data_IF_149010133315
#
_entry.id   IF_149010133315
#
_cell.length_a   1.000
_cell.length_b   1.000
_cell.length_c   1.000
_cell.angle_alpha   90.00
_cell.angle_beta   90.00
_cell.angle_gamma   90.00
#
_symmetry.space_group_name_H-M   'P 1'
#
loop_
_entity.id
_entity.type
_entity.pdbx_description
1 polymer ?
#
# COMPACT_ATOMS: atom_id res chain seq x y z
N UNK A 1 7.25 4.57 23.06
CA UNK A 1 7.03 5.29 22.42
C UNK A 1 7.60 6.04 20.59
N UNK A 2 8.33 5.28 20.82
CA UNK A 2 9.37 5.63 19.42
C UNK A 2 9.41 4.33 18.98
N UNK A 3 9.05 2.81 19.23
CA UNK A 3 9.75 1.93 18.47
C UNK A 3 8.29 1.55 17.93
N UNK A 4 8.33 0.83 16.80
CA UNK A 4 7.17 0.52 15.76
C UNK A 4 6.26 -0.39 16.42
N UNK A 5 5.50 -0.57 16.04
CA UNK A 5 4.63 -1.78 16.56
C UNK A 5 4.99 -3.13 16.12
N UNK A 6 4.73 -3.97 16.83
CA UNK A 6 5.47 -5.31 17.03
C UNK A 6 4.48 -6.29 15.84
N UNK A 7 5.30 -7.09 15.22
CA UNK A 7 4.76 -7.56 13.83
C UNK A 7 5.11 -9.07 14.35
N UNK A 8 4.01 -10.11 13.89
CA UNK A 8 3.75 -11.33 14.02
C UNK A 8 3.89 -12.14 12.78
N UNK A 9 5.09 -12.29 12.47
CA UNK A 9 5.16 -12.97 11.31
C UNK A 9 4.61 -14.43 11.00
N UNK A 10 3.95 -15.03 10.10
CA UNK A 10 3.09 -16.10 9.76
C UNK A 10 4.52 -17.20 9.63
N UNK A 11 4.22 -18.23 10.28
CA UNK A 11 5.01 -19.76 10.08
C UNK A 11 6.02 -19.66 8.70
N UNK A 12 5.45 -19.43 7.35
CA UNK A 12 6.12 -19.25 6.37
C UNK A 12 6.96 -18.34 5.64
N UNK A 13 7.21 -17.32 6.65
CA UNK A 13 8.47 -16.36 6.80
C UNK A 13 9.82 -17.23 6.85
N UNK A 14 10.54 -17.18 5.54
CA UNK A 14 11.84 -17.56 5.31
C UNK A 14 13.39 -16.48 5.88
N UNK A 15 12.79 -15.31 5.78
CA UNK A 15 13.76 -14.45 5.99
C UNK A 15 13.53 -12.75 6.15
N UNK A 16 13.78 -11.95 6.76
CA UNK A 16 13.71 -10.68 7.57
C UNK A 16 15.01 -10.19 6.77
N UNK A 17 15.06 -9.44 6.03
CA UNK A 17 16.14 -8.32 5.59
C UNK A 17 15.45 -6.44 5.96
N UNK A 18 16.81 -6.31 5.94
CA UNK A 18 16.57 -4.00 6.06
C UNK A 18 16.58 -4.05 4.14
N UNK A 19 15.98 -2.76 3.79
CA UNK A 19 15.68 -2.38 2.48
C UNK A 19 17.35 -1.61 1.98
N UNK A 20 18.10 -1.48 2.94
CA UNK A 20 19.78 -1.21 3.09
C UNK A 20 20.31 -2.04 2.28
N UNK A 21 20.22 -3.16 2.44
CA UNK A 21 20.49 -4.79 1.30
C UNK A 21 20.90 -4.04 0.04
N UNK A 22 19.41 -3.45 -0.42
CA UNK A 22 19.48 -3.07 -1.77
C UNK A 22 20.11 -2.09 -1.96
N UNK A 23 20.46 -1.05 -1.23
CA UNK A 23 21.04 0.26 -0.98
C UNK A 23 21.44 0.66 0.11
N UNK A 24 23.06 0.22 0.36
CA UNK A 24 23.58 0.56 1.75
C UNK A 24 23.19 1.87 2.76
N UNK A 25 23.25 3.00 1.71
CA UNK A 25 22.83 4.05 2.27
C UNK A 25 21.67 4.23 2.99
N UNK A 26 20.80 3.83 3.20
CA UNK A 26 19.51 3.51 3.96
C UNK A 26 19.89 3.39 5.16
N UNK A 27 20.66 2.78 5.58
CA UNK A 27 21.15 1.63 6.79
C UNK A 27 21.42 2.96 8.01
N UNK A 28 20.25 2.27 8.60
CA UNK A 28 20.59 3.11 10.26
C UNK A 28 19.59 4.55 10.11
N UNK A 29 19.27 4.83 8.83
CA UNK A 29 18.45 6.16 8.61
C UNK A 29 17.15 6.05 8.82
N UNK A 30 15.79 6.95 9.06
CA UNK A 30 14.93 6.64 9.48
C UNK A 30 14.34 6.07 7.84
N UNK A 31 14.67 5.65 6.82
CA UNK A 31 14.27 5.45 5.34
C UNK A 31 14.36 4.22 5.07
N UNK A 32 15.39 3.48 6.11
CA UNK A 32 15.39 2.25 5.91
C UNK A 32 14.63 1.37 6.82
N UNK A 33 13.51 -0.21 5.99
CA UNK A 33 12.88 -0.88 6.62
C UNK A 33 12.82 -1.86 6.46
N UNK A 34 12.25 -2.67 6.98
CA UNK A 34 12.78 -4.06 7.14
C UNK A 34 11.54 -4.44 5.65
N UNK A 35 12.18 -5.67 5.22
CA UNK A 35 11.72 -6.35 3.65
C UNK A 35 11.68 -7.91 4.47
N UNK A 36 10.06 -8.82 4.18
CA UNK A 36 9.69 -9.90 5.04
C UNK A 36 9.86 -10.77 3.71
N UNK A 37 10.63 -12.15 3.75
CA UNK A 37 10.47 -12.89 2.19
C UNK A 37 10.27 -13.79 2.94
N UNK A 38 9.12 -14.61 1.71
CA UNK A 38 8.77 -15.80 1.86
C UNK A 38 8.74 -16.09 0.44
N UNK A 39 9.61 -17.03 0.70
CA UNK A 39 10.18 -17.97 -0.29
C UNK A 39 9.80 -19.14 -0.35
N UNK A 40 9.61 -19.79 -1.72
CA UNK A 40 8.50 -21.17 -1.78
C UNK A 40 9.46 -22.15 -1.63
N UNK A 41 9.00 -23.59 -1.70
CA UNK A 41 9.54 -24.38 -1.53
C UNK A 41 10.22 -25.12 -2.86
N UNK A 42 9.58 -24.46 -3.87
CA UNK A 42 9.17 -24.80 -5.38
C UNK A 42 9.47 -23.30 -6.11
N UNK A 43 10.46 -23.61 -7.30
CA UNK A 43 10.72 -22.07 -8.24
C UNK A 43 9.25 -21.64 -8.91
N UNK A 44 9.46 -20.56 -9.05
CA UNK A 44 8.01 -19.70 -9.09
C UNK A 44 8.58 -18.44 -9.79
N UNK A 45 7.05 -17.61 -10.04
CA UNK A 45 6.99 -15.83 -9.91
C UNK A 45 7.41 -15.19 -8.40
N UNK A 46 7.85 -14.09 -9.01
CA UNK A 46 8.11 -13.00 -7.19
C UNK A 46 7.08 -11.89 -7.38
N UNK A 47 6.55 -11.86 -6.30
CA UNK A 47 5.50 -10.59 -5.64
C UNK A 47 6.25 -9.48 -5.20
N UNK A 48 5.96 -8.96 -5.39
CA UNK A 48 6.59 -7.31 -4.01
C UNK A 48 4.92 -6.51 -4.04
N UNK A 49 4.60 -6.62 -2.89
CA UNK A 49 3.75 -6.10 -1.82
C UNK A 49 4.07 -4.58 -1.27
N UNK A 50 3.65 -3.43 -1.45
CA UNK A 50 3.99 -2.48 -0.88
C UNK A 50 2.86 -1.55 -0.07
N UNK A 51 2.76 -2.01 1.32
CA UNK A 51 2.31 -1.45 2.65
C UNK A 51 2.64 0.33 2.96
N UNK A 52 1.64 1.41 3.31
CA UNK A 52 2.72 2.25 4.14
C UNK A 52 3.49 3.59 3.57
N UNK A 53 3.32 3.39 1.83
CA UNK A 53 3.79 4.45 0.99
C UNK A 53 3.47 5.76 1.45
N UNK A 54 1.92 6.01 1.86
CA UNK A 54 1.51 6.87 3.02
C UNK A 54 0.96 6.16 4.10
N UNK A 55 1.59 6.93 5.35
CA UNK A 55 0.98 6.26 6.59
C UNK A 55 -0.26 6.59 7.02
N UNK A 56 -1.25 7.44 6.44
CA UNK A 56 -2.06 8.25 6.80
C UNK A 56 -3.15 7.16 6.24
N UNK A 57 -2.92 6.10 4.93
CA UNK A 57 -3.68 5.13 4.87
C UNK A 57 -3.43 3.71 5.39
N UNK A 58 -4.22 3.61 6.78
CA UNK A 58 -4.17 2.57 7.64
C UNK A 58 -4.13 1.71 6.80
N UNK A 59 -5.53 1.39 6.11
CA UNK A 59 -5.70 -0.15 5.22
C UNK A 59 -4.76 -0.73 4.56
N UNK A 60 -3.99 0.36 3.73
CA UNK A 60 -3.29 -0.31 2.93
C UNK A 60 -2.19 -1.08 3.87
N UNK A 61 -1.24 -0.43 4.96
CA UNK A 61 -0.56 -0.70 5.80
C UNK A 61 -0.88 -2.35 6.39
N UNK A 62 -1.69 -1.95 7.09
CA UNK A 62 -2.84 -3.25 7.67
C UNK A 62 -2.95 -4.56 6.89
N UNK A 63 -3.43 -4.07 5.02
CA UNK A 63 -3.48 -5.30 4.67
C UNK A 63 -2.04 -6.09 4.42
N UNK A 64 -0.93 -5.37 4.13
CA UNK A 64 0.31 -5.91 3.89
C UNK A 64 0.81 -6.79 5.66
N UNK A 65 0.44 -5.97 6.74
CA UNK A 65 0.79 -6.75 7.64
C UNK A 65 -0.11 -8.09 7.78
N UNK A 66 -1.47 -8.11 7.99
CA UNK A 66 -2.45 -9.17 7.64
C UNK A 66 -1.69 -10.36 7.01
N UNK A 67 -1.68 -9.73 5.58
CA UNK A 67 -1.00 -11.12 4.49
C UNK A 67 0.60 -11.27 5.71
N UNK A 68 1.26 -10.76 5.97
CA UNK A 68 2.78 -10.84 6.18
C UNK A 68 2.53 -11.84 7.58
N UNK A 69 1.15 -11.70 8.48
CA UNK A 69 1.04 -12.44 9.82
C UNK A 69 0.18 -13.87 9.72
N UNK A 70 -0.39 -13.94 8.08
CA UNK A 70 -1.27 -15.45 8.13
C UNK A 70 -0.44 -15.63 7.27
N UNK A 71 0.02 -15.51 6.32
CA UNK A 71 1.37 -16.62 5.29
C UNK A 71 1.66 -17.47 5.96
N UNK A 72 0.93 -18.86 6.14
CA UNK A 72 1.26 -19.91 6.80
C UNK A 72 2.45 -20.33 5.65
N UNK A 73 2.81 -20.58 4.59
CA UNK A 73 3.19 -21.20 3.59
C UNK A 73 3.57 -20.59 2.36
N UNK A 74 4.91 -20.26 1.52
CA UNK A 74 4.54 -20.19 -0.16
C UNK A 74 5.28 -21.68 -0.77
N UNK A 75 4.45 -22.37 -1.30
CA UNK A 75 4.44 -23.41 -2.01
C UNK A 75 5.55 -23.21 -3.69
N UNK A 76 4.97 -22.45 -4.00
CA UNK A 76 5.99 -21.84 -5.40
C UNK A 76 6.09 -20.56 -5.43
N UNK A 77 7.54 -19.85 -5.83
CA UNK A 77 7.60 -18.70 -6.01
C UNK A 77 8.16 -17.75 -4.83
N UNK A 78 8.01 -16.55 -4.88
CA UNK A 78 8.73 -15.23 -3.90
C UNK A 78 7.81 -14.72 -3.27
N UNK A 79 7.71 -14.19 -2.27
CA UNK A 79 6.64 -12.70 -1.96
C UNK A 79 7.36 -12.03 -0.92
N UNK A 80 7.52 -10.90 -1.41
CA UNK A 80 8.17 -9.96 -0.57
C UNK A 80 7.37 -8.59 0.07
N UNK A 81 7.47 -8.56 1.00
CA UNK A 81 6.04 -7.67 1.36
C UNK A 81 6.74 -6.56 2.56
N UNK A 82 6.78 -5.43 2.47
CA UNK A 82 6.96 -4.23 3.02
C UNK A 82 6.06 -3.67 4.07
N UNK A 83 5.69 -3.89 5.02
CA UNK A 83 4.02 -2.89 5.53
C UNK A 83 4.49 -1.80 5.77
N UNK A 84 5.55 -1.34 5.47
CA UNK A 84 5.90 0.62 5.81
C UNK A 84 6.67 1.11 4.83
N UNK A 85 6.71 0.93 3.42
CA UNK A 85 7.67 1.47 2.67
C UNK A 85 8.07 2.79 2.57
N UNK A 86 7.40 3.87 3.43
CA UNK A 86 8.03 4.97 3.93
C UNK A 86 7.63 5.10 5.13
N UNK A 87 8.75 4.46 5.49
CA UNK A 87 8.99 4.42 7.56
C UNK A 87 9.01 5.79 8.09
N UNK A 88 9.87 6.58 7.34
CA UNK A 88 9.57 7.91 8.00
C UNK A 88 8.23 8.35 8.37
N UNK A 89 7.19 8.38 7.42
CA UNK A 89 6.22 8.54 7.67
C UNK A 89 5.12 8.19 8.87
N UNK A 90 5.41 7.56 9.33
CA UNK A 90 5.11 6.40 10.37
C UNK A 90 5.30 7.28 11.47
N UNK A 91 6.06 7.88 11.47
CA UNK A 91 6.53 8.87 12.63
C UNK A 91 6.29 10.41 13.14
N UNK A 92 5.55 10.66 11.93
CA UNK A 92 3.96 11.80 12.61
C UNK A 92 2.90 11.83 11.91
N UNK A 93 2.38 13.02 12.17
CA UNK A 93 0.94 12.89 11.36
C UNK A 93 0.99 14.32 10.37
N UNK A 94 0.21 14.72 9.25
CA UNK A 94 0.07 16.17 8.96
C UNK A 94 -0.37 17.43 9.68
N UNK A 95 0.46 18.13 9.50
CA UNK A 95 0.45 19.31 10.26
C UNK A 95 -1.39 19.73 10.40
N UNK A 96 -1.54 20.40 10.92
CA UNK A 96 -2.47 21.03 11.06
C UNK A 96 -3.90 19.99 10.53
N UNK A 97 -3.62 18.97 10.50
CA UNK A 97 -4.95 17.97 10.46
C UNK A 97 -5.59 17.27 11.62
N UNK A 98 -5.62 17.79 12.56
CA UNK A 98 -5.75 17.36 13.82
C UNK A 98 -5.77 15.67 13.86
N UNK A 99 -4.76 14.93 13.12
CA UNK A 99 -5.03 13.46 13.43
C UNK A 99 -4.77 12.69 14.41
N UNK A 100 -5.40 11.34 15.12
CA UNK A 100 -4.43 10.71 15.83
C UNK A 100 -3.68 10.56 15.67
N UNK A 101 -2.20 9.92 16.99
CA UNK A 101 -1.22 9.89 16.67
C UNK A 101 -1.45 7.93 16.45
N UNK A 102 -2.51 7.56 16.94
CA UNK A 102 -2.61 6.17 17.31
C UNK A 102 -3.83 5.79 17.13
N UNK A 103 -3.92 4.42 16.55
CA UNK A 103 -5.42 4.02 16.74
C UNK A 103 -5.11 2.15 17.55
N UNK A 104 -6.34 1.93 18.11
CA UNK A 104 -6.20 0.43 18.42
C UNK A 104 -6.99 -0.27 17.97
N UNK A 105 -6.36 -1.63 17.62
CA UNK A 105 -7.42 -2.71 17.28
C UNK A 105 -7.07 -3.86 18.02
N UNK A 106 -8.92 -4.28 18.50
CA UNK A 106 -8.88 -5.40 19.38
C UNK A 106 -8.42 -6.45 18.92
N UNK A 107 -7.84 -7.39 19.12
CA UNK A 107 -7.33 -8.83 18.86
C UNK A 107 -8.06 -9.95 19.86
N UNK A 108 -7.78 -11.43 19.57
CA UNK A 108 -8.20 -12.65 20.55
C UNK A 108 -7.28 -12.16 21.90
N UNK A 109 -6.26 -12.01 21.69
CA UNK A 109 -4.49 -12.06 21.94
C UNK A 109 -4.38 -10.62 23.12
N UNK A 110 -4.76 -9.48 23.33
CA UNK A 110 -5.55 -8.13 23.09
C UNK A 110 -5.49 -7.12 22.42
N UNK A 111 -5.44 -5.76 22.79
CA UNK A 111 -5.09 -4.53 22.27
C UNK A 111 -3.94 -4.81 21.22
N UNK A 112 -4.01 -4.53 19.98
CA UNK A 112 -2.99 -3.76 19.35
C UNK A 112 -3.11 -2.38 19.03
N UNK A 113 -1.84 -1.65 19.13
CA UNK A 113 -1.80 -0.64 18.70
C UNK A 113 -0.89 -0.20 17.42
N UNK A 114 -1.71 0.81 16.74
CA UNK A 114 -0.70 0.88 15.39
C UNK A 114 -0.79 2.80 15.14
N UNK A 115 0.38 3.41 14.65
CA UNK A 115 0.24 4.07 14.38
C UNK A 115 -0.38 5.05 13.08
N UNK A 116 -1.10 5.64 13.21
CA UNK A 116 -1.06 6.95 11.94
C UNK A 116 -0.09 8.34 11.75
N UNK A 117 0.20 7.55 10.81
CA UNK A 117 0.82 8.81 10.11
C UNK A 117 0.81 9.65 9.06
N UNK A 118 1.59 9.92 8.43
CA UNK A 118 1.25 10.85 7.29
C UNK A 118 1.65 10.88 6.07
N UNK A 119 1.08 11.44 5.01
CA UNK A 119 1.44 11.25 3.50
C UNK A 119 2.61 11.68 3.01
N UNK A 120 3.63 12.31 4.06
CA UNK A 120 4.90 12.43 3.54
C UNK A 120 5.89 12.10 4.66
N UNK A 121 7.04 11.79 4.58
CA UNK A 121 8.55 11.79 4.85
C UNK A 121 8.29 12.44 6.22
N UNK A 122 8.76 12.48 7.21
CA UNK A 122 8.74 13.17 8.27
C UNK A 122 10.11 14.44 8.34
N UNK A 123 9.91 16.06 8.32
CA UNK A 123 10.45 16.72 7.86
C UNK A 123 11.83 16.72 9.15
N UNK A 124 12.15 16.40 10.10
CA UNK A 124 12.98 16.00 11.16
C UNK A 124 14.02 15.38 10.04
N UNK A 125 13.46 14.25 9.54
CA UNK A 125 14.74 13.53 8.73
C UNK A 125 14.37 14.00 6.89
N UNK A 126 14.09 14.59 6.69
CA UNK A 126 14.09 15.25 5.34
C UNK A 126 14.07 17.09 5.46
N UNK A 127 14.54 17.63 5.40
CA UNK A 127 14.27 19.40 5.10
C UNK A 127 16.07 20.00 5.07
N UNK A 128 15.76 20.99 3.80
CA UNK A 128 14.71 21.50 3.53
C UNK A 128 13.99 20.86 2.05
N UNK A 129 13.21 21.05 1.95
CA UNK A 129 12.16 20.70 0.60
C UNK A 129 12.40 22.16 -0.44
N UNK A 130 12.95 22.10 -1.59
CA UNK A 130 13.45 22.80 -2.62
C UNK A 130 11.85 23.97 -3.04
N UNK A 131 12.16 24.63 -3.53
CA UNK A 131 11.02 25.45 -3.58
C UNK A 131 9.89 24.56 -5.24
N UNK A 132 10.87 24.44 -5.67
CA UNK A 132 10.52 23.35 -7.01
C UNK A 132 11.23 22.12 -6.75
N UNK A 133 10.59 21.25 -7.13
CA UNK A 133 11.37 19.51 -7.38
C UNK A 133 11.14 19.30 -8.61
N UNK A 134 11.97 19.18 -9.03
CA UNK A 134 11.99 18.73 -10.64
C UNK A 134 12.81 17.23 -10.51
N UNK A 135 11.69 16.60 -10.99
CA UNK A 135 11.96 14.64 -10.75
C UNK A 135 12.81 14.32 -11.90
N UNK A 136 13.24 12.61 -11.84
CA UNK A 136 14.23 12.82 -12.41
C UNK A 136 14.07 12.30 -14.01
N UNK A 137 12.54 12.41 -14.35
CA UNK A 137 11.98 12.34 -15.73
C UNK A 137 12.01 13.83 -16.03
N UNK A 138 12.05 14.54 -15.71
CA UNK A 138 12.05 15.91 -15.86
C UNK A 138 10.62 16.87 -15.78
N UNK A 139 9.78 16.40 -15.09
CA UNK A 139 8.55 16.47 -14.74
C UNK A 139 8.72 17.75 -13.28
N UNK A 140 8.17 18.48 -13.29
CA UNK A 140 8.08 20.30 -12.76
C UNK A 140 6.80 19.36 -11.51
N UNK A 141 6.81 19.69 -10.12
CA UNK A 141 6.39 19.41 -9.31
C UNK A 141 6.51 20.19 -8.10
N UNK A 142 5.89 21.06 -7.37
CA UNK A 142 5.58 21.82 -5.79
C UNK A 142 7.10 20.95 -5.19
N UNK A 143 7.40 21.89 -4.34
CA UNK A 143 9.16 21.57 -3.76
C UNK A 143 8.60 20.43 -2.41
N UNK A 144 7.13 20.60 -1.99
CA UNK A 144 6.78 19.43 -0.76
C UNK A 144 6.61 18.22 -1.54
N UNK A 145 6.60 17.77 -2.95
CA UNK A 145 5.81 16.39 -3.79
C UNK A 145 7.76 15.62 -3.53
N UNK A 146 8.97 16.28 -2.79
CA UNK A 146 10.36 15.40 -2.78
C UNK A 146 10.08 14.96 -1.48
N UNK A 147 9.04 15.24 -0.60
CA UNK A 147 8.89 14.15 0.72
C UNK A 147 7.46 13.01 0.26
N UNK A 148 6.86 12.98 -0.83
CA UNK A 148 6.01 12.31 -0.83
C UNK A 148 6.52 11.13 -1.86
N UNK A 149 6.40 9.96 -0.92
CA UNK A 149 6.70 8.81 -1.94
C UNK A 149 6.67 8.49 -3.13
N UNK A 150 5.05 8.64 -3.34
CA UNK A 150 4.98 8.12 -4.93
C UNK A 150 4.55 9.51 -5.77
N UNK A 151 5.59 10.37 -5.49
CA UNK A 151 6.21 11.29 -6.69
C UNK A 151 8.06 11.42 -6.70
N UNK A 152 7.96 10.34 -6.20
CA UNK A 152 10.35 9.71 -6.28
C UNK A 152 10.66 8.93 -6.85
N UNK A 153 9.68 7.66 -7.52
CA UNK A 153 9.77 6.97 -8.16
C UNK A 153 10.12 7.60 -9.60
N UNK A 154 11.44 6.88 -10.19
CA UNK A 154 12.39 5.10 -9.95
C UNK A 154 13.73 5.52 -8.64
N UNK A 155 13.60 7.18 -8.58
CA UNK A 155 14.45 7.37 -7.45
C UNK A 155 15.43 8.42 -8.01
N UNK A 156 16.17 8.43 -7.21
CA UNK A 156 17.69 9.16 -7.44
C UNK A 156 18.83 8.48 -6.25
N UNK A 157 20.07 7.91 -6.80
CA UNK A 157 21.10 7.74 -5.72
C UNK A 157 21.54 8.22 -4.68
N UNK A 158 21.62 9.83 -5.26
CA UNK A 158 22.10 10.71 -4.57
C UNK A 158 21.23 11.90 -4.75
N UNK A 159 20.05 11.64 -4.50
CA UNK A 159 18.98 12.60 -4.12
C UNK A 159 18.76 13.08 -2.77
N UNK A 160 17.64 13.53 -2.55
CA UNK A 160 17.09 13.63 -1.19
C UNK A 160 16.74 11.98 -0.22
N UNK A 161 16.72 12.10 0.85
CA UNK A 161 15.67 10.60 1.41
C UNK A 161 14.71 10.22 0.51
N UNK A 162 13.89 10.44 0.73
CA UNK A 162 12.48 9.99 -0.27
C UNK A 162 12.82 9.37 -1.76
N UNK A 163 13.73 10.02 -2.32
CA UNK A 163 14.03 9.53 -3.48
C UNK A 163 15.20 8.58 -3.27
N UNK A 164 15.98 9.20 -2.74
CA UNK A 164 16.83 7.66 -1.98
C UNK A 164 16.16 6.55 -2.10
N UNK A 165 15.16 6.23 -0.83
CA UNK A 165 13.80 5.25 -0.70
C UNK A 165 13.36 4.91 -2.22
N UNK A 166 12.88 5.41 -2.82
CA UNK A 166 12.39 4.96 -4.38
C UNK A 166 13.90 4.18 -5.30
N UNK A 167 14.39 4.48 -5.16
CA UNK A 167 15.85 4.41 -5.52
C UNK A 167 15.80 2.78 -5.13
N UNK A 168 16.05 2.97 -3.85
CA UNK A 168 16.02 1.34 -3.41
C UNK A 168 15.52 0.08 -4.12
N UNK A 169 14.01 0.63 -3.00
CA UNK A 169 12.36 0.07 -3.83
C UNK A 169 12.92 -0.43 -5.22
N UNK A 170 12.98 0.43 -6.53
CA UNK A 170 13.39 -0.24 -7.54
C UNK A 170 14.78 -0.76 -7.49
N UNK A 171 15.24 -0.30 -6.56
CA UNK A 171 16.77 -1.38 -7.30
C UNK A 171 16.42 -3.14 -6.63
N UNK A 172 15.98 -3.28 -5.14
CA UNK A 172 15.50 -4.21 -5.37
C UNK A 172 14.34 -5.20 -5.96
N UNK A 173 13.93 -4.10 -6.96
CA UNK A 173 12.23 -4.83 -7.81
C UNK A 173 13.45 -5.39 -9.08
N UNK A 174 14.32 -4.39 -9.76
CA UNK A 174 15.38 -4.70 -10.36
C UNK A 174 16.66 -6.39 -9.76
N UNK A 175 16.91 -5.99 -9.12
CA UNK A 175 17.94 -6.87 -8.43
C UNK A 175 17.33 -8.49 -8.21
N UNK A 176 16.42 -8.12 -7.53
CA UNK A 176 15.19 -9.65 -7.15
C UNK A 176 14.68 -9.86 -8.38
N UNK A 177 14.72 -9.34 -9.72
CA UNK A 177 13.69 -9.64 -10.81
C UNK A 177 12.29 -10.29 -10.46
N UNK A 178 11.77 -9.27 -9.83
CA UNK A 178 10.32 -8.81 -9.23
C UNK A 178 9.18 -8.88 -10.81
N UNK A 179 8.32 -9.89 -10.67
CA UNK A 179 7.22 -10.21 -11.99
C UNK A 179 6.55 -9.42 -12.02
N UNK A 180 5.86 -8.95 -10.60
CA UNK A 180 4.53 -8.39 -10.69
C UNK A 180 4.95 -7.68 -8.42
N UNK A 181 4.19 -6.22 -9.06
CA UNK A 181 4.56 -5.17 -8.03
C UNK A 181 3.02 -4.11 -7.76
N UNK A 182 2.83 -4.64 -6.27
CA UNK A 182 1.52 -4.03 -5.87
C UNK A 182 2.09 -2.91 -4.70
N UNK A 183 1.44 -1.72 -4.99
CA UNK A 183 1.66 -0.86 -4.01
C UNK A 183 0.10 -0.27 -3.72
N UNK A 184 -0.10 -0.67 -2.48
CA UNK A 184 -1.43 -0.38 -1.45
C UNK A 184 -1.51 0.94 -1.33
N UNK A 185 -2.70 1.67 -1.78
CA UNK A 185 -2.68 3.11 -1.87
C UNK A 185 -4.32 3.17 -1.20
N UNK A 186 -4.69 4.09 -0.34
CA UNK A 186 -6.31 4.99 -0.26
C UNK A 186 -6.13 6.01 -0.62
N UNK A 187 -7.76 6.18 -0.70
CA UNK A 187 -8.31 7.05 -1.69
C UNK A 187 -9.60 7.97 -0.90
N UNK A 188 -9.62 9.85 -0.29
CA UNK A 188 -10.59 10.28 -0.01
C UNK A 188 -12.13 9.98 -0.77
N UNK A 189 -12.92 9.89 -0.67
CA UNK A 189 -14.12 9.17 -0.97
C UNK A 189 -14.51 10.35 -2.02
N UNK A 190 -14.02 11.64 -2.17
CA UNK A 190 -14.59 12.44 -2.86
C UNK A 190 -13.63 12.65 -4.20
N UNK A 191 -12.53 11.35 -4.32
CA UNK A 191 -11.52 11.46 -5.05
C UNK A 191 -11.84 10.90 -6.37
N UNK A 192 -11.96 10.97 -7.75
CA UNK A 192 -12.24 9.89 -8.72
C UNK A 192 -11.12 8.58 -9.06
N UNK A 193 -10.37 8.58 -8.28
CA UNK A 193 -9.06 7.53 -8.94
C UNK A 193 -9.66 6.63 -7.60
N UNK A 194 -10.72 5.85 -6.90
CA UNK A 194 -11.09 5.83 -5.49
C UNK A 194 -11.60 4.09 -6.08
N UNK A 195 -11.38 3.08 -5.07
CA UNK A 195 -12.15 1.30 -5.57
C UNK A 195 -11.62 1.50 -6.64
N UNK A 196 -10.51 1.36 -7.04
CA UNK A 196 -9.76 1.15 -8.56
C UNK A 196 -8.31 0.48 -8.18
N UNK A 197 -8.11 -0.05 -9.67
CA UNK A 197 -6.86 -0.93 -9.83
C UNK A 197 -6.46 -0.07 -10.84
N UNK A 198 -5.31 1.25 -10.14
CA UNK A 198 -4.50 1.92 -11.25
C UNK A 198 -3.28 1.07 -12.10
N UNK A 199 -2.84 0.73 -13.26
CA UNK A 199 -1.69 -0.29 -13.59
C UNK A 199 -1.32 0.18 -14.61
N UNK A 200 0.41 -0.02 -14.81
CA UNK A 200 0.54 0.09 -16.29
C UNK A 200 0.40 -0.87 -17.16
N UNK A 201 0.55 -0.01 -18.68
CA UNK A 201 -0.04 -0.43 -19.87
C UNK A 201 0.47 -1.94 -19.94
N UNK A 202 1.66 -2.63 -19.99
CA UNK A 202 2.21 -3.81 -19.40
C UNK A 202 1.44 -5.24 -18.63
N UNK A 203 0.87 -4.43 -17.51
CA UNK A 203 -0.26 -5.31 -16.74
C UNK A 203 -1.72 -5.15 -17.06
N UNK A 204 -2.25 -4.50 -18.35
CA UNK A 204 -3.58 -4.29 -18.60
C UNK A 204 -4.18 -5.44 -18.32
N UNK A 205 -3.66 -6.83 -19.42
CA UNK A 205 -4.33 -8.35 -19.26
C UNK A 205 -4.73 -8.81 -17.86
N UNK A 206 -4.07 -8.36 -17.06
CA UNK A 206 -3.70 -9.05 -15.71
C UNK A 206 -4.82 -8.35 -14.66
N UNK A 207 -4.71 -6.97 -14.92
CA UNK A 207 -6.14 -5.71 -14.31
C UNK A 207 -7.09 -5.87 -14.55
N UNK A 208 -7.47 -6.62 -16.05
CA UNK A 208 -8.84 -6.15 -16.29
C UNK A 208 -9.61 -7.79 -16.14
N UNK A 209 -8.29 -8.36 -15.84
CA UNK A 209 -8.90 -10.37 -15.91
C UNK A 209 -9.39 -10.39 -14.00
N UNK A 210 -8.37 -9.45 -13.30
CA UNK A 210 -8.38 -9.81 -11.46
C UNK A 210 -9.76 -8.99 -11.81
N UNK A 211 -9.59 -7.76 -12.45
CA UNK A 211 -10.91 -6.77 -12.05
C UNK A 211 -12.70 -7.60 -12.30
N UNK A 212 -12.58 -8.45 -13.46
CA UNK A 212 -13.48 -9.04 -13.86
C UNK A 212 -14.10 -10.24 -12.69
N UNK A 213 -13.00 -11.06 -12.31
CA UNK A 213 -13.17 -11.91 -11.48
C UNK A 213 -13.75 -11.48 -10.07
N UNK A 214 -12.89 -10.21 -9.51
CA UNK A 214 -13.48 -9.70 -8.27
C UNK A 214 -15.34 -9.13 -8.49
N UNK A 215 -15.49 -8.46 -9.70
CA UNK A 215 -16.92 -8.16 -9.99
C UNK A 215 -17.73 -9.55 -9.96
N UNK A 216 -16.88 -10.65 -10.17
CA UNK A 216 -18.27 -11.67 -10.33
C UNK A 216 -18.65 -12.50 -8.72
N UNK A 217 -17.20 -12.09 -7.75
CA UNK A 217 -17.76 -11.98 -6.39
C UNK A 217 -18.62 -11.28 -5.70
N UNK A 218 -18.83 -10.17 -6.75
CA UNK A 218 -19.77 -9.20 -5.89
C UNK A 218 -18.41 -7.81 -5.16
N UNK A 219 -17.21 -7.78 -5.68
CA UNK A 219 -16.58 -6.44 -5.65
C UNK A 219 -16.40 -5.82 -6.51
N UNK A 220 -17.15 -4.66 -6.38
CA UNK A 220 -16.82 -3.66 -7.02
C UNK A 220 -15.55 -2.90 -7.36
N UNK A 221 -14.61 -2.83 -8.35
CA UNK A 221 -13.97 -2.19 -8.49
C UNK A 221 -13.41 -1.52 -10.01
N UNK A 222 -12.66 -0.21 -9.78
CA UNK A 222 -12.86 0.27 -10.88
C UNK A 222 -11.47 0.04 -11.71
N UNK A 223 -11.39 0.39 -13.21
CA UNK A 223 -9.81 0.32 -13.53
C UNK A 223 -9.07 1.67 -14.24
N UNK A 224 -8.21 1.98 -13.94
CA UNK A 224 -7.52 3.22 -14.25
C UNK A 224 -6.59 2.75 -14.98
N UNK A 225 -5.81 3.16 -16.03
CA UNK A 225 -4.87 3.50 -16.67
C UNK A 225 -3.66 4.20 -16.32
N UNK A 226 -2.90 3.82 -15.90
CA UNK A 226 -1.24 4.61 -15.85
C UNK A 226 -1.23 6.00 -16.48
N UNK A 227 -1.43 7.23 -16.33
CA UNK A 227 -1.40 8.34 -16.69
C UNK A 227 0.44 8.77 -17.10
N UNK A 228 0.61 8.53 -18.69
CA UNK A 228 1.86 8.37 -19.26
C UNK A 228 2.67 9.67 -18.80
N UNK A 229 2.40 10.89 -18.58
CA UNK A 229 3.37 12.42 -18.92
C UNK A 229 2.51 12.50 -17.02
N UNK A 230 2.28 11.53 -15.58
CA UNK A 230 2.57 12.00 -14.51
C UNK A 230 3.39 10.93 -14.09
N UNK A 231 4.21 11.72 -13.50
CA UNK A 231 5.89 10.88 -13.71
C UNK A 231 5.71 11.15 -11.95
N UNK A 232 6.87 10.04 -11.39
CA UNK A 232 6.81 10.10 -10.09
C UNK A 232 6.23 8.53 -9.43
N UNK A 233 5.49 8.08 -9.85
CA UNK A 233 4.03 6.88 -9.42
C UNK A 233 4.65 5.89 -9.40
N UNK A 234 4.46 5.16 -8.60
CA UNK A 234 5.03 3.33 -8.25
C UNK A 234 4.72 3.06 -9.84
N UNK A 235 3.31 2.57 -9.85
CA UNK A 235 2.86 1.58 -10.97
C UNK A 235 3.84 2.45 -12.00
N UNK A 236 3.51 3.70 -12.14
CA UNK A 236 4.12 4.35 -13.95
C UNK A 236 5.77 4.09 -13.55
N UNK A 237 6.37 4.70 -13.12
CA UNK A 237 7.70 4.48 -12.80
C UNK A 237 8.56 2.74 -12.60
N UNK A 238 7.30 1.92 -12.35
CA UNK A 238 8.38 0.98 -12.25
C UNK A 238 8.24 0.16 -13.54
N UNK A 239 7.14 0.40 -14.09
CA UNK A 239 6.88 -0.04 -15.42
C UNK A 239 7.36 0.42 -16.50
N UNK A 240 7.88 1.57 -16.53
CA UNK A 240 9.28 2.16 -17.38
C UNK A 240 10.54 2.20 -16.90
N UNK A 241 11.15 1.55 -16.07
CA UNK A 241 12.45 1.49 -15.56
C UNK A 241 12.90 -0.08 -15.52
N UNK A 242 12.13 -0.56 -15.59
CA UNK A 242 11.98 -2.22 -14.49
C UNK A 242 11.54 -3.29 -15.98
N UNK A 243 11.38 -4.31 -15.72
CA UNK A 243 10.46 -5.40 -16.42
C UNK A 243 9.07 -5.78 -15.76
N UNK A 244 9.16 -5.54 -14.41
CA UNK A 244 8.02 -5.38 -13.83
C UNK A 244 6.46 -5.20 -13.94
N UNK A 245 5.22 -6.52 -14.09
CA UNK A 245 4.14 -5.65 -13.97
C UNK A 245 4.05 -4.77 -12.34
N UNK A 246 3.56 -3.43 -12.75
CA UNK A 246 3.30 -2.69 -12.08
C UNK A 246 1.90 -2.55 -11.88
N UNK A 247 1.44 -2.35 -10.79
CA UNK A 247 -0.01 -2.29 -10.77
C UNK A 247 -0.11 -1.17 -9.00
N UNK A 248 -1.55 -0.42 -8.68
CA UNK A 248 -1.62 0.03 -7.60
C UNK A 248 -2.71 -0.15 -7.34
N UNK A 249 -3.23 -0.48 -6.16
CA UNK A 249 -4.60 -0.65 -5.60
C UNK A 249 -5.35 0.79 -4.23
N UNK A 250 -6.65 1.04 -4.95
CA UNK A 250 -7.03 2.37 -4.46
C UNK A 250 -8.49 1.83 -3.75
N UNK A 251 -8.73 2.31 -2.40
CA UNK A 251 -9.54 1.82 -1.62
C UNK A 251 -10.31 3.05 -1.18
N UNK A 252 -11.49 3.47 -0.97
CA UNK A 252 -12.28 4.08 -0.42
C UNK A 252 -11.28 4.67 1.63
N UNK A 253 -10.44 5.78 2.34
CA UNK A 253 -10.54 5.90 3.40
C UNK A 253 -11.51 7.44 3.89
N UNK A 254 -12.18 7.50 4.46
CA UNK A 254 -12.76 8.77 5.43
C UNK A 254 -11.86 9.86 5.61
N UNK A 255 -11.19 8.99 6.86
CA UNK A 255 -10.56 9.57 6.87
C UNK A 255 -9.51 10.72 6.46
N UNK A 256 -9.22 10.33 5.33
CA UNK A 256 -8.08 11.05 4.47
C UNK A 256 -8.86 12.51 3.39
N UNK A 257 -10.06 12.45 3.43
CA UNK A 257 -10.84 13.33 2.84
C UNK A 257 -10.89 14.93 3.43
N UNK A 258 -11.54 15.43 2.90
CA UNK A 258 -12.24 17.03 3.86
C UNK A 258 -13.03 17.12 3.70
N UNK A 259 -13.96 16.68 3.18
CA UNK A 259 -15.64 16.58 3.40
C UNK A 259 -15.68 16.08 4.87
N UNK A 260 -14.94 15.24 5.54
CA UNK A 260 -15.06 14.88 6.63
C UNK A 260 -15.37 15.71 8.09
N UNK A 261 -15.42 15.39 9.43
CA UNK A 261 -15.94 16.03 10.33
C UNK A 261 -14.56 15.67 11.51
N UNK A 262 -14.49 15.92 12.11
CA UNK A 262 -13.76 15.23 13.51
C UNK A 262 -12.60 14.02 12.87
N UNK A 263 -11.41 14.21 12.88
CA UNK A 263 -10.42 13.30 12.67
C UNK A 263 -10.46 12.35 14.35
N UNK A 264 -10.64 11.14 13.81
CA UNK A 264 -10.28 10.38 15.34
C UNK A 264 -10.02 9.41 15.14
N UNK A 265 -9.59 8.21 16.17
CA UNK A 265 -9.72 7.03 15.73
C UNK A 265 -10.67 5.97 15.67
N UNK A 266 -12.63 6.55 15.91
CA UNK A 266 -13.55 6.03 15.31
C UNK A 266 -13.83 5.88 14.00
N UNK A 267 -13.45 7.83 13.34
CA UNK A 267 -13.32 7.79 12.19
C UNK A 267 -12.21 6.94 11.45
N UNK A 268 -11.13 6.68 12.15
CA UNK A 268 -9.99 5.45 11.15
C UNK A 268 -10.62 4.40 11.25
N UNK A 269 -11.37 3.65 11.89
CA UNK A 269 -11.89 2.62 12.82
C UNK A 269 -13.48 2.14 11.52
N UNK A 270 -14.01 2.80 11.64
CA UNK A 270 -15.37 2.83 11.10
C UNK A 270 -15.85 3.23 9.77
N UNK A 271 -14.84 4.71 9.67
CA UNK A 271 -15.31 5.49 8.33
C UNK A 271 -16.58 5.98 8.80
N UNK A 272 -17.26 6.24 9.31
CA UNK A 272 -18.64 6.57 9.68
C UNK A 272 -18.72 7.93 9.99
N UNK A 273 -19.12 8.75 8.84
CA UNK A 273 -19.27 10.54 8.85
C UNK A 273 -20.30 11.10 8.25
N UNK A 274 -21.41 11.45 9.27
CA UNK A 274 -22.23 12.05 9.03
C UNK A 274 -22.70 13.38 7.92
N UNK A 275 -20.99 14.15 7.64
CA UNK A 275 -20.93 15.08 5.92
C UNK A 275 -20.57 14.23 4.68
N UNK A 276 -20.05 12.58 5.07
CA UNK A 276 -19.74 12.45 3.85
C UNK A 276 -21.47 11.52 3.48
N UNK A 277 -22.17 11.24 4.47
CA UNK A 277 -23.73 10.52 4.17
C UNK A 277 -24.48 12.14 3.40
N UNK A 278 -24.17 13.00 3.74
CA UNK A 278 -24.30 14.34 3.16
C UNK A 278 -23.87 15.00 1.83
N UNK A 279 -22.86 14.50 1.96
CA UNK A 279 -22.04 14.27 0.55
C UNK A 279 -22.68 13.88 -0.75
N UNK A 280 -22.76 12.26 -0.42
CA UNK A 280 -23.32 11.17 -0.81
C UNK A 280 -24.91 11.41 -1.57
N UNK A 281 -25.72 12.13 -0.53
CA UNK A 281 -26.99 12.70 -1.16
C UNK A 281 -26.84 13.49 -1.93
N UNK A 282 -25.82 14.10 -1.99
CA UNK A 282 -25.86 15.47 -3.20
C UNK A 282 -24.60 14.92 -4.54
N UNK A 283 -25.08 13.51 -4.29
CA UNK A 283 -23.43 12.85 -5.42
C UNK A 283 -22.13 13.71 -5.69
N UNK A 284 -21.80 14.09 -4.46
CA UNK A 284 -20.15 14.37 -4.36
C UNK A 284 -19.30 13.90 -4.37
N UNK A 285 -19.44 12.61 -3.91
CA UNK A 285 -18.60 11.46 -4.00
C UNK A 285 -18.32 10.08 -5.05
N UNK A 286 -17.53 9.70 -5.17
CA UNK A 286 -16.80 8.72 -6.12
C UNK A 286 -17.26 7.45 -5.86
N UNK A 287 -17.29 6.94 -4.76
CA UNK A 287 -17.48 6.19 -4.10
C UNK A 287 -18.92 5.95 -3.51
N UNK A 288 -20.36 4.63 -3.63
CA UNK A 288 -21.26 4.46 -2.28
C UNK A 288 -20.66 4.88 -1.14
N UNK A 289 -21.77 5.40 -0.87
CA UNK A 289 -21.59 5.95 0.96
C UNK A 289 -22.10 5.96 1.78
N UNK A 290 -22.76 5.64 3.00
CA UNK A 290 -23.78 5.51 3.14
C UNK A 290 -23.30 5.52 5.12
N UNK A 291 -24.72 5.11 6.33
CA UNK A 291 -24.42 5.66 7.32
C UNK A 291 -24.02 4.33 7.90
N UNK A 292 -22.99 3.50 7.17
CA UNK A 292 -22.63 2.44 7.91
C UNK A 292 -20.72 2.80 7.52
N UNK A 293 -20.36 3.72 6.77
CA UNK A 293 -19.46 4.34 6.47
C UNK A 293 -18.30 3.50 5.68
N UNK A 294 -17.08 3.34 5.90
CA UNK A 294 -15.94 2.78 5.03
C UNK A 294 -14.95 2.12 6.57
N UNK A 295 -15.68 0.70 7.04
CA UNK A 295 -14.93 0.20 7.98
C UNK A 295 -13.57 -0.11 7.55
N UNK A 296 -12.39 -0.01 8.21
CA UNK A 296 -11.75 -0.87 8.47
C UNK A 296 -11.40 -2.07 7.98
N UNK A 297 -11.89 -2.86 8.65
CA UNK A 297 -12.10 -4.68 8.02
C UNK A 297 -12.50 -4.45 6.57
N UNK A 298 -13.51 -3.75 6.24
CA UNK A 298 -13.78 -3.84 4.54
C UNK A 298 -12.69 -3.23 4.01
N UNK A 299 -12.10 -2.31 4.45
CA UNK A 299 -11.21 -1.85 3.55
C UNK A 299 -9.99 -2.70 3.09
N UNK A 300 -9.80 -3.50 4.37
CA UNK A 300 -8.19 -4.16 4.35
C UNK A 300 -9.15 -5.92 3.43
N UNK A 301 -9.83 -5.77 3.93
CA UNK A 301 -10.69 -7.12 2.87
C UNK A 301 -10.77 -6.95 1.26
N UNK A 302 -10.78 -6.00 1.11
CA UNK A 302 -10.67 -5.43 -0.56
C UNK A 302 -9.80 -5.76 -0.89
N UNK A 303 -8.33 -4.93 -0.27
CA UNK A 303 -6.96 -4.93 -0.63
C UNK A 303 -6.37 -6.61 -0.79
N UNK A 304 -6.66 -7.67 0.24
CA UNK A 304 -6.13 -8.53 0.37
C UNK A 304 -7.29 -9.85 -0.41
N UNK A 305 -8.42 -9.22 -0.98
CA UNK A 305 -9.37 -9.73 -2.05
C UNK A 305 -8.43 -9.71 -3.53
N UNK A 306 -8.08 -8.14 -3.52
CA UNK A 306 -7.36 -7.51 -4.61
C UNK A 306 -6.21 -8.26 -4.98
N UNK A 307 -5.23 -8.32 -3.97
CA UNK A 307 -4.06 -8.97 -4.17
C UNK A 307 -3.99 -10.38 -4.37
N UNK A 308 -5.04 -11.34 -4.17
CA UNK A 308 -5.59 -13.05 -4.26
C UNK A 308 -5.73 -12.95 -5.94
N UNK A 309 -6.66 -11.93 -6.06
CA UNK A 309 -7.27 -12.10 -7.60
C UNK A 309 -6.06 -11.98 -8.25
N UNK A 310 -5.32 -11.21 -8.27
CA UNK A 310 -4.09 -10.88 -8.76
C UNK A 310 -3.02 -12.16 -9.08
N UNK A 311 -2.60 -12.56 -7.64
CA UNK A 311 -2.40 -14.20 -8.10
C UNK A 311 -2.65 -15.28 -8.65
N UNK A 312 -3.82 -15.11 -8.52
CA UNK A 312 -5.35 -16.37 -8.89
C UNK A 312 -4.63 -15.81 -10.66
N UNK A 313 -5.24 -14.84 -11.15
CA UNK A 313 -4.73 -13.89 -12.23
C UNK A 313 -3.14 -14.69 -12.67
N UNK A 314 -2.39 -14.14 -12.54
CA UNK A 314 -0.91 -14.28 -12.29
C UNK A 314 -1.01 -15.75 -12.92
N UNK A 315 -1.32 -16.44 -12.43
CA UNK A 315 -0.81 -17.87 -12.34
C UNK A 315 -1.54 -18.53 -13.41
N UNK A 316 -2.77 -18.02 -13.99
CA UNK A 316 -3.49 -18.34 -15.29
C UNK A 316 -2.60 -18.06 -16.39
N UNK A 317 -2.26 -16.97 -16.23
CA UNK A 317 -1.27 -16.62 -17.36
C UNK A 317 0.00 -16.86 -17.41
N UNK A 318 0.67 -17.45 -16.54
CA UNK A 318 1.99 -17.98 -16.56
C UNK A 318 1.98 -19.66 -15.69
N UNK A 319 1.87 -20.20 -15.93
CA UNK A 319 1.47 -21.65 -15.46
C UNK A 319 2.92 -21.82 -15.11
N UNK A 320 3.73 -21.85 -15.57
CA UNK A 320 5.44 -21.90 -15.62
C UNK A 320 6.60 -20.85 -14.21
N UNK A 321 5.92 -19.80 -13.96
CA UNK A 321 5.83 -18.92 -13.24
C UNK A 321 4.73 -18.90 -11.57
N UNK A 322 4.38 -19.91 -11.24
CA UNK A 322 2.78 -19.97 -10.17
C UNK A 322 3.68 -19.33 -8.83
N UNK A 323 2.78 -18.51 -8.62
CA UNK A 323 2.89 -18.13 -7.15
C UNK A 323 1.84 -19.03 -6.21
N UNK A 324 2.44 -19.84 -5.79
CA UNK A 324 1.01 -20.56 -4.83
C UNK A 324 1.32 -20.16 -2.96
N UNK A 325 0.14 -19.39 -2.39
CA UNK A 325 0.70 -18.80 -1.24
C UNK A 325 -0.86 -19.56 -0.31
N UNK A 326 -0.51 -19.88 0.79
CA UNK A 326 -1.14 -20.54 1.58
C UNK A 326 -1.36 -19.48 2.78
N UNK A 327 -2.73 -20.00 3.28
CA UNK A 327 -2.75 -19.19 4.59
C UNK A 327 -3.60 -17.51 4.52
N UNK A 328 -3.48 -17.33 3.40
CA UNK A 328 -4.32 -15.54 2.88
C UNK A 328 -5.92 -16.00 3.76
N UNK A 329 -6.02 -14.63 4.65
CA UNK A 329 -7.43 -14.77 4.56
C UNK A 329 -8.42 -14.31 3.97
N UNK A 330 -9.53 -15.36 3.49
CA UNK A 330 -10.32 -14.63 2.42
C UNK A 330 -11.69 -13.66 2.83
N UNK A 331 -12.08 -12.76 1.79
CA UNK A 331 -12.52 -11.59 2.35
C UNK A 331 -13.80 -11.70 2.68
N UNK A 332 -14.52 -12.58 2.72
CA UNK A 332 -15.92 -12.54 3.60
C UNK A 332 -15.36 -13.00 5.36
N UNK A 333 -15.08 -13.62 5.30
CA UNK A 333 -14.09 -14.28 6.75
C UNK A 333 -13.27 -12.89 7.70
N UNK A 334 -12.74 -12.03 6.73
CA UNK A 334 -12.37 -10.86 7.40
C UNK A 334 -13.51 -10.13 7.72
N UNK A 335 -14.42 -9.91 6.79
CA UNK A 335 -15.54 -9.35 7.25
C UNK A 335 -16.46 -9.79 8.45
N UNK A 336 -16.59 -11.22 8.57
CA UNK A 336 -17.34 -11.77 9.43
C UNK A 336 -16.84 -11.67 11.05
N UNK A 337 -15.57 -12.60 10.98
CA UNK A 337 -14.69 -12.64 12.22
C UNK A 337 -13.85 -11.00 12.20
N UNK A 338 -14.10 -10.06 12.08
CA UNK A 338 -13.38 -8.93 12.12
C UNK A 338 -11.92 -8.88 11.51
N UNK A 339 -10.84 -7.82 11.55
CA UNK A 339 -9.66 -7.42 10.89
C UNK A 339 -8.62 -8.17 12.73
N UNK A 340 -9.18 -7.82 13.82
CA UNK A 340 -8.50 -8.25 14.60
C UNK A 340 -8.27 -9.59 14.70
N UNK A 341 -9.45 -10.46 14.29
CA UNK A 341 -9.22 -12.02 14.52
C UNK A 341 -7.41 -12.46 13.21
N UNK A 342 -7.36 -11.52 12.60
CA UNK A 342 -6.08 -11.85 11.66
C UNK A 342 -4.39 -10.74 11.93
N UNK A 343 -4.59 -10.50 13.37
CA UNK A 343 -3.85 -9.70 13.72
C UNK A 343 -3.21 -9.93 15.03
#
# INVERSE_FOLDING_TARGET
>A
MWEDPELFPGEGMTNKVMLSNWFETLKGTAFDTPVYVFEGSKEGGKVLLLGGTHANEPAAALSAITLLENISNCVSGTVYIIPWANHSAITHTDQMEGDPQFYTIETPDGERTFRYGSRRTNAIHQWPDPTIYIHPEGSVLGGQEVTNLNRCYPGRKNGYGTEQLAYAITTLIKEEGIDLAIDLHESSPEYPVNNAIVFHQDAAELAVTAQMMLEMYGIDIGLEESPQNLRGLSHREWGDNTDVQAVLFEVSNPAQGRMRGRSSEELILTGVDKFYVNAADRGQLYVPYDENGYPLKLRVARHIATFEEFISSWNMFYPDKMIEIEGIPDYQSILDEGLGYYL
#
